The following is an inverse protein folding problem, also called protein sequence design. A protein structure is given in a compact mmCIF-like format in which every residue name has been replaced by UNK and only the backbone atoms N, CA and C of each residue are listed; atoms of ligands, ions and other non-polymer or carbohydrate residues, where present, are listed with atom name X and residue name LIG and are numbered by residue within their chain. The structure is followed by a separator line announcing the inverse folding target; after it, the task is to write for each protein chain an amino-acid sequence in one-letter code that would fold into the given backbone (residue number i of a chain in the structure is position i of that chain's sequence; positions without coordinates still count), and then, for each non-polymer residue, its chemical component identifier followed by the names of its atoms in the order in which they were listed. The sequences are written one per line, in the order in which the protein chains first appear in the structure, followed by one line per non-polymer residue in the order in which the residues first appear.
data_IF_942240450831
#
_entry.id   IF_942240450831
#
_cell.length_a   1.000
_cell.length_b   1.000
_cell.length_c   1.000
_cell.angle_alpha   90.00
_cell.angle_beta   90.00
_cell.angle_gamma   90.00
#
_symmetry.space_group_name_H-M   'P 1'
#
loop_
_entity.id
_entity.type
_entity.pdbx_description
1 polymer ?
#
# COMPACT_ATOMS: atom_id res chain seq x y z
N UNK A 1 14.56 3.74 7.74
CA UNK A 1 14.78 3.55 6.16
C UNK A 1 13.72 5.03 5.74
N UNK A 2 14.30 5.87 4.68
CA UNK A 2 14.09 7.09 3.99
C UNK A 2 13.65 7.14 3.08
N UNK A 3 12.71 7.82 2.19
CA UNK A 3 12.32 7.47 0.93
C UNK A 3 11.66 9.28 0.42
N UNK A 4 12.48 9.66 -0.72
CA UNK A 4 11.96 10.56 -1.27
C UNK A 4 12.06 10.71 -2.74
N UNK A 5 10.90 10.99 -3.41
CA UNK A 5 11.03 11.52 -4.99
C UNK A 5 9.76 12.22 -5.59
N UNK A 6 10.19 12.66 -6.21
CA UNK A 6 9.07 14.09 -7.09
C UNK A 6 9.30 12.90 -8.67
N UNK A 7 7.63 12.71 -8.81
CA UNK A 7 6.93 12.37 -10.26
C UNK A 7 6.51 13.12 -10.87
N UNK A 8 6.35 12.72 -12.13
CA UNK A 8 5.16 13.27 -12.93
C UNK A 8 4.11 12.04 -13.65
N UNK A 9 2.85 12.89 -13.11
CA UNK A 9 1.89 11.94 -13.73
C UNK A 9 1.45 12.03 -14.74
N UNK A 10 0.42 11.16 -15.64
CA UNK A 10 0.45 10.85 -17.03
C UNK A 10 -0.58 12.51 -17.62
N UNK A 11 -1.13 13.02 -16.81
CA UNK A 11 -2.29 14.35 -16.71
C UNK A 11 -0.76 15.67 -16.44
N UNK A 12 0.15 15.18 -16.48
CA UNK A 12 1.45 16.74 -16.28
C UNK A 12 1.57 17.70 -14.92
N UNK A 13 0.57 16.47 -14.45
CA UNK A 13 0.84 16.97 -12.79
C UNK A 13 2.06 16.26 -11.98
N UNK A 14 2.41 16.94 -10.91
CA UNK A 14 3.35 16.44 -10.18
C UNK A 14 3.06 15.90 -8.85
N UNK A 15 3.56 14.72 -8.36
CA UNK A 15 3.39 14.19 -6.95
C UNK A 15 4.72 14.13 -6.54
N UNK A 16 4.45 14.44 -5.35
CA UNK A 16 5.77 13.91 -3.92
C UNK A 16 5.52 12.29 -3.42
N UNK A 17 6.43 11.28 -3.76
CA UNK A 17 6.15 10.58 -2.86
C UNK A 17 7.33 10.50 -1.62
N UNK A 18 7.07 10.66 -0.24
CA UNK A 18 8.03 10.25 0.60
C UNK A 18 7.80 9.56 2.07
N UNK A 19 8.64 9.00 2.81
CA UNK A 19 7.94 8.79 4.10
C UNK A 19 6.60 9.58 4.43
N UNK A 20 5.96 8.98 5.39
CA UNK A 20 4.61 9.55 6.22
C UNK A 20 5.70 10.00 7.57
N UNK A 21 5.18 11.09 7.99
CA UNK A 21 6.02 11.69 9.44
C UNK A 21 4.33 11.71 10.41
N UNK A 22 4.67 11.98 11.19
CA UNK A 22 3.57 11.69 12.63
C UNK A 22 2.38 13.19 12.42
N UNK A 23 3.18 14.52 11.98
CA UNK A 23 2.30 15.11 11.39
C UNK A 23 1.71 15.34 10.21
N UNK A 24 1.42 13.90 9.38
CA UNK A 24 0.64 13.05 8.19
C UNK A 24 -0.47 12.32 8.97
N UNK A 25 -0.66 12.28 10.14
CA UNK A 25 -1.67 11.50 10.77
C UNK A 25 -3.20 11.52 10.11
N UNK A 26 -3.24 12.94 10.78
CA UNK A 26 -4.95 13.22 9.60
C UNK A 26 -5.15 13.18 8.63
N UNK A 27 -4.11 13.66 7.81
CA UNK A 27 -4.14 13.52 6.24
C UNK A 27 -4.61 11.74 5.70
N UNK A 28 -3.43 11.28 6.57
CA UNK A 28 -3.39 9.81 6.27
C UNK A 28 -4.51 8.95 6.41
N UNK A 29 -5.15 8.97 7.90
CA UNK A 29 -6.73 9.30 7.96
C UNK A 29 -7.98 9.85 7.26
N UNK A 30 -7.77 10.66 6.51
CA UNK A 30 -8.55 11.14 5.76
C UNK A 30 -8.61 10.21 4.60
N UNK A 31 -7.07 10.25 3.83
CA UNK A 31 -6.94 9.24 2.51
C UNK A 31 -7.78 8.01 2.82
N UNK A 32 -7.42 7.13 4.00
CA UNK A 32 -7.73 5.98 4.44
C UNK A 32 -9.16 5.98 4.19
N UNK A 33 -10.19 7.35 5.34
CA UNK A 33 -11.20 6.94 4.64
C UNK A 33 -11.72 7.17 3.44
N UNK A 34 -11.48 8.22 2.53
CA UNK A 34 -12.07 7.96 1.26
C UNK A 34 -11.46 7.13 0.46
N UNK A 35 -10.46 6.22 0.25
CA UNK A 35 -9.86 5.23 -0.64
C UNK A 35 -10.81 3.81 -0.22
N UNK A 36 -10.81 3.72 1.26
CA UNK A 36 -11.97 2.62 1.64
C UNK A 36 -13.55 3.03 1.35
N UNK A 37 -13.95 4.04 0.99
CA UNK A 37 -15.55 4.24 0.43
C UNK A 37 -15.36 4.21 -0.80
N UNK A 38 -14.59 4.53 -1.19
CA UNK A 38 -14.36 4.63 -3.10
C UNK A 38 -14.14 3.66 -3.59
N UNK A 39 -13.74 2.01 -3.06
CA UNK A 39 -13.76 1.09 -3.70
C UNK A 39 -14.02 -0.31 -2.45
N UNK A 40 -14.73 -1.34 -3.39
CA UNK A 40 -14.79 -2.76 -2.68
C UNK A 40 -13.42 -3.61 -2.39
N UNK A 41 -12.13 -3.02 -2.78
CA UNK A 41 -11.36 -3.85 -3.20
C UNK A 41 -9.95 -3.85 -1.90
N UNK A 42 -10.79 -3.15 -1.14
CA UNK A 42 -9.41 -3.16 0.15
C UNK A 42 -10.08 -4.15 1.52
N UNK A 43 -9.09 -4.42 2.44
CA UNK A 43 -9.61 -5.37 3.45
C UNK A 43 -10.95 -5.24 4.10
N UNK A 44 -10.58 -3.29 4.50
CA UNK A 44 -11.44 -2.81 5.44
C UNK A 44 -12.22 -1.49 4.96
N UNK A 45 -13.36 -1.71 5.50
CA UNK A 45 -14.41 -0.16 5.49
C UNK A 45 -13.68 0.74 6.45
N UNK A 46 -13.84 1.92 6.18
CA UNK A 46 -14.05 3.04 6.90
C UNK A 46 -14.48 3.38 8.35
N UNK A 47 -15.68 2.42 8.40
CA UNK A 47 -16.29 2.54 10.12
C UNK A 47 -15.90 1.55 10.78
N UNK A 48 -14.41 0.73 10.01
CA UNK A 48 -14.06 -0.40 10.54
C UNK A 48 -12.51 0.20 11.58
N UNK A 49 -11.57 1.25 11.01
CA UNK A 49 -10.98 1.62 11.54
C UNK A 49 -11.01 2.34 13.13
N UNK A 50 -10.25 2.20 13.77
CA UNK A 50 -10.14 2.14 15.44
C UNK A 50 -8.92 2.94 15.82
N UNK A 51 -8.14 3.68 14.66
CA UNK A 51 -7.23 4.80 14.49
C UNK A 51 -7.89 6.53 14.86
N UNK A 52 -7.41 7.16 15.56
CA UNK A 52 -7.79 8.11 16.02
C UNK A 52 -6.15 9.16 15.33
N UNK A 53 -5.96 10.27 15.63
CA UNK A 53 -4.79 10.61 14.71
C UNK A 53 -3.96 10.72 15.88
N UNK A 54 -4.20 10.30 17.39
CA UNK A 54 -2.35 10.19 17.63
C UNK A 54 -2.24 8.32 17.33
N UNK A 55 -2.94 7.76 17.66
CA UNK A 55 -2.61 6.43 17.36
C UNK A 55 -2.26 6.51 15.97
N UNK A 56 -2.63 7.29 15.35
CA UNK A 56 -2.11 6.98 13.23
C UNK A 56 -0.55 7.66 14.02
N UNK A 57 -0.75 8.94 14.61
CA UNK A 57 0.76 9.65 15.01
C UNK A 57 1.76 8.53 15.18
N UNK A 58 1.58 7.88 16.04
CA UNK A 58 2.45 6.91 16.97
C UNK A 58 2.76 5.67 15.77
N UNK A 59 1.92 5.42 14.78
CA UNK A 59 2.47 4.45 14.20
C UNK A 59 3.20 4.64 13.23
N UNK A 60 2.73 6.34 12.21
CA UNK A 60 3.54 6.61 11.35
C UNK A 60 5.35 6.79 11.85
N UNK A 61 5.22 7.60 13.69
CA UNK A 61 6.27 7.89 13.64
C UNK A 61 7.81 6.17 14.13
N UNK A 62 6.81 4.80 14.29
CA UNK A 62 7.34 3.27 14.49
C UNK A 62 8.17 3.26 13.08
N UNK A 63 6.94 3.33 12.20
CA UNK A 63 7.75 2.96 10.44
C UNK A 63 8.61 3.96 10.30
N UNK A 64 8.69 5.52 10.85
CA UNK A 64 10.05 6.56 10.44
C UNK A 64 10.97 5.75 11.36
N UNK A 65 10.85 5.35 11.93
CA UNK A 65 12.30 4.78 12.75
C UNK A 65 12.69 3.72 12.89
N UNK A 66 11.61 2.70 11.57
CA UNK A 66 12.16 1.43 11.07
C UNK A 66 13.13 1.27 10.48
N UNK A 67 13.96 0.19 10.81
CA UNK A 67 15.14 -0.07 9.80
C UNK A 67 14.33 -0.45 8.58
N UNK A 68 13.54 -1.37 8.58
CA UNK A 68 12.84 -2.46 7.65
C UNK A 68 11.41 -2.13 7.30
N UNK A 69 10.82 -1.53 8.05
CA UNK A 69 9.29 -1.07 7.47
C UNK A 69 9.39 0.07 6.85
N UNK A 70 8.49 0.87 6.47
CA UNK A 70 8.03 2.26 5.31
C UNK A 70 6.67 2.77 5.33
N UNK A 71 6.08 3.60 5.65
CA UNK A 71 5.04 3.83 4.82
C UNK A 71 5.12 5.31 4.37
N UNK A 72 5.13 5.13 3.11
CA UNK A 72 5.25 6.41 1.85
C UNK A 72 3.91 6.65 1.86
N UNK A 73 3.52 7.75 1.43
CA UNK A 73 2.46 9.11 1.42
C UNK A 73 3.09 9.50 -0.28
N UNK A 74 1.88 9.71 -0.75
CA UNK A 74 1.84 11.20 -2.46
C UNK A 74 1.23 11.92 -2.07
N UNK A 75 2.07 12.76 -2.19
CA UNK A 75 1.34 14.49 -1.86
C UNK A 75 1.15 14.85 -3.54
N UNK A 76 0.01 15.52 -4.02
CA UNK A 76 -0.77 16.23 -4.85
C UNK A 76 -1.14 16.78 -4.47
N UNK A 77 -1.20 18.37 -5.31
CA UNK A 77 -2.14 19.42 -5.33
C UNK A 77 -2.22 19.83 -3.66
N UNK A 78 -1.11 19.41 -2.87
CA UNK A 78 -1.05 20.08 -1.23
C UNK A 78 -2.12 18.78 -0.83
N UNK A 79 -2.25 17.58 -0.78
CA UNK A 79 -2.84 16.88 -0.11
C UNK A 79 -2.03 15.83 -0.33
N UNK A 80 -2.83 14.27 0.76
CA UNK A 80 -2.23 13.20 0.66
C UNK A 80 -3.18 12.65 -0.32
N UNK A 81 -2.83 11.96 -1.64
CA UNK A 81 -3.46 11.31 -2.04
C UNK A 81 -3.60 9.73 -2.49
N UNK A 82 -2.71 9.24 -1.55
CA UNK A 82 -1.91 7.47 -2.02
C UNK A 82 -1.59 7.17 -0.81
N UNK A 83 -1.36 6.35 -0.25
CA UNK A 83 -0.60 5.58 0.83
C UNK A 83 0.11 3.61 0.59
N UNK A 84 1.24 3.79 0.90
CA UNK A 84 1.93 2.19 0.65
C UNK A 84 3.14 2.09 1.61
N UNK A 85 2.79 0.59 2.02
CA UNK A 85 3.43 0.35 3.20
C UNK A 85 4.23 -1.02 2.61
N UNK A 86 5.41 -1.07 3.48
CA UNK A 86 5.75 -2.09 3.66
C UNK A 86 6.36 -2.88 4.82
N UNK A 87 5.43 -3.86 5.34
CA UNK A 87 5.56 -4.40 6.54
C UNK A 87 6.08 -5.59 6.84
N UNK A 88 7.13 -5.97 7.83
CA UNK A 88 7.55 -7.60 8.45
C UNK A 88 6.31 -8.71 8.13
N UNK A 89 6.56 -9.47 7.54
CA UNK A 89 5.43 -10.79 7.76
C UNK A 89 5.79 -11.42 9.34
N UNK A 90 6.89 -11.25 10.07
CA UNK A 90 6.92 -11.55 11.28
C UNK A 90 8.84 -11.19 11.72
N UNK A 91 8.76 -11.62 12.66
CA UNK A 91 10.10 -11.15 13.18
C UNK A 91 11.20 -12.53 14.30
N UNK A 92 10.20 -13.96 13.98
CA UNK A 92 10.87 -14.54 13.81
C UNK A 92 12.19 -15.00 12.51
N UNK A 93 13.36 -15.66 12.69
CA UNK A 93 14.37 -16.41 11.91
C UNK A 93 13.47 -16.84 10.58
N UNK A 94 12.74 -17.60 10.70
CA UNK A 94 11.97 -18.26 9.29
C UNK A 94 11.19 -17.39 8.60
N UNK A 95 10.62 -16.47 9.31
CA UNK A 95 9.87 -15.57 8.52
C UNK A 95 10.47 -13.81 8.24
N UNK A 96 11.79 -13.50 9.02
CA UNK A 96 12.19 -12.32 8.60
C UNK A 96 13.05 -12.30 7.22
N UNK A 97 12.41 -12.79 6.03
CA UNK A 97 13.16 -12.62 4.95
C UNK A 97 12.07 -12.24 4.01
N UNK A 98 10.51 -12.20 4.62
CA UNK A 98 9.68 -12.11 4.09
C UNK A 98 9.12 -10.34 4.48
N UNK A 99 7.88 -10.08 3.78
CA UNK A 99 7.34 -8.35 3.84
C UNK A 99 6.29 -8.50 2.86
N UNK A 100 5.54 -8.21 3.62
CA UNK A 100 4.03 -7.53 2.91
C UNK A 100 3.87 -6.30 2.56
N UNK A 101 3.42 -5.90 0.99
CA UNK A 101 3.12 -4.59 0.48
C UNK A 101 1.82 -4.46 0.38
N UNK A 102 1.08 -3.09 0.57
CA UNK A 102 0.07 -2.67 0.91
C UNK A 102 -0.06 -1.26 -0.43
N UNK A 103 -0.86 -0.71 -0.89
CA UNK A 103 -1.29 0.42 -1.58
C UNK A 103 -2.79 0.85 -1.63
N UNK A 104 -2.88 2.00 -1.47
CA UNK A 104 -4.22 2.25 -1.66
C UNK A 104 -4.17 3.66 -2.50
N UNK A 105 -5.03 4.04 -2.88
CA UNK A 105 -4.92 5.27 -3.96
C UNK A 105 -6.26 5.61 -4.44
N UNK A 106 -6.24 7.64 -4.20
CA UNK A 106 -7.62 7.96 -4.83
C UNK A 106 -8.15 7.44 -5.93
N UNK A 107 -9.74 7.21 -6.48
CA UNK A 107 -10.09 6.94 -7.30
C UNK A 107 -9.78 7.92 -8.65
N UNK A 108 -9.76 9.40 -8.00
CA UNK A 108 -9.01 10.54 -8.79
C UNK A 108 -7.92 10.74 -9.42
N UNK A 109 -6.70 9.88 -8.67
CA UNK A 109 -5.69 9.48 -9.42
C UNK A 109 -4.90 8.56 -10.02
N UNK A 110 -6.59 7.18 -10.04
CA UNK A 110 -5.97 6.07 -10.83
C UNK A 110 -5.95 6.57 -12.34
N UNK A 111 -5.08 5.29 -12.72
CA UNK A 111 -4.56 5.67 -14.43
C UNK A 111 -3.48 6.93 -14.78
N UNK A 112 -3.29 7.46 -13.58
CA UNK A 112 -2.17 8.72 -13.71
C UNK A 112 -0.37 7.85 -13.64
N UNK A 113 -0.11 6.68 -13.29
CA UNK A 113 0.63 6.21 -13.19
C UNK A 113 1.30 6.14 -11.23
N UNK A 114 0.17 6.72 -10.68
CA UNK A 114 0.78 6.55 -9.32
C UNK A 114 1.02 5.21 -8.49
N UNK A 115 0.04 4.76 -9.08
CA UNK A 115 0.24 3.01 -8.19
C UNK A 115 1.42 2.75 -8.61
N UNK A 116 1.83 2.75 -10.34
CA UNK A 116 2.59 2.26 -9.89
C UNK A 116 4.52 2.83 -9.50
N UNK A 117 4.23 4.00 -9.22
CA UNK A 117 5.34 4.08 -9.10
C UNK A 117 5.81 4.22 -7.57
N UNK A 118 4.24 4.12 -6.48
CA UNK A 118 4.18 3.76 -5.36
C UNK A 118 5.02 2.15 -5.55
N UNK A 119 4.30 1.19 -5.90
CA UNK A 119 4.75 0.03 -6.09
C UNK A 119 6.16 -0.58 -6.11
N UNK A 120 6.91 0.20 -7.35
CA UNK A 120 8.52 0.50 -7.59
C UNK A 120 9.19 1.13 -6.31
N UNK A 121 8.55 2.32 -5.67
CA UNK A 121 9.09 2.50 -4.56
C UNK A 121 9.56 1.37 -3.56
N UNK A 122 8.25 1.25 -2.68
CA UNK A 122 8.22 -0.10 -1.83
C UNK A 122 8.94 -1.11 -2.49
N UNK A 123 8.98 -2.04 -3.62
CA UNK A 123 10.15 -2.98 -4.15
C UNK A 123 11.72 -2.46 -3.67
N UNK A 124 12.14 -0.92 -4.24
CA UNK A 124 12.97 -0.90 -4.00
C UNK A 124 13.26 -0.79 -2.47
N UNK A 125 12.41 -0.14 -1.69
CA UNK A 125 12.99 0.18 -0.16
C UNK A 125 12.68 -1.51 0.99
N UNK A 126 11.92 -2.62 0.02
CA UNK A 126 12.01 -4.10 0.60
C UNK A 126 13.35 -4.74 -0.17
N UNK A 127 13.71 -4.10 -1.15
CA UNK A 127 15.29 -4.54 -1.26
C UNK A 127 16.41 -4.07 -0.40
N UNK A 128 16.77 -2.77 -0.05
CA UNK A 128 17.23 -2.17 0.78
C UNK A 128 17.32 -2.44 1.75
N UNK A 129 16.07 -2.74 2.60
CA UNK A 129 15.94 -3.55 3.77
C UNK A 129 16.24 -4.98 3.81
N UNK A 130 16.42 -5.36 3.24
CA UNK A 130 17.33 -7.13 2.81
C UNK A 130 16.10 -8.16 2.98
N UNK A 131 14.93 -7.66 2.48
CA UNK A 131 14.44 -8.90 2.14
C UNK A 131 14.75 -9.49 0.71
N UNK A 132 13.50 -10.81 1.16
CA UNK A 132 13.96 -11.90 -0.13
C UNK A 132 12.72 -11.99 -1.18
N UNK A 133 11.21 -11.70 -0.27
CA UNK A 133 10.39 -11.55 -0.78
C UNK A 133 9.17 -10.93 -0.14
N UNK A 134 8.58 -10.17 -1.35
CA UNK A 134 7.57 -9.29 -1.23
C UNK A 134 6.53 -10.00 -1.20
N UNK A 135 5.13 -9.49 -0.53
CA UNK A 135 4.28 -10.38 -0.75
C UNK A 135 2.53 -9.54 -0.68
N UNK A 136 1.60 -10.20 -1.72
CA UNK A 136 0.06 -8.86 -1.06
C UNK A 136 -0.90 -10.03 -1.66
N UNK A 137 -2.17 -9.37 -1.02
CA UNK A 137 -3.18 -9.79 -1.48
C UNK A 137 -3.76 -8.74 -2.42
N UNK A 138 -4.42 -9.58 -3.32
CA UNK A 138 -5.49 -8.96 -4.02
C UNK A 138 -6.84 -9.19 -4.31
N UNK A 139 -8.24 -9.01 -4.29
CA UNK A 139 -9.31 -9.09 -4.78
C UNK A 139 -9.15 -9.31 -6.43
N UNK A 140 -9.74 -10.85 -6.72
CA UNK A 140 -9.76 -10.97 -8.19
C UNK A 140 -10.25 -10.33 -9.03
N UNK A 141 -11.19 -9.30 -8.87
CA UNK A 141 -12.15 -8.35 -9.30
C UNK A 141 -11.23 -7.08 -9.78
N UNK A 142 -10.44 -6.97 -8.91
CA UNK A 142 -9.51 -5.91 -9.29
C UNK A 142 -8.15 -6.40 -10.65
N UNK A 143 -9.00 -6.68 -11.76
CA UNK A 143 -7.82 -6.90 -12.55
C UNK A 143 -6.64 -5.68 -13.47
N UNK A 144 -7.20 -4.51 -13.07
CA UNK A 144 -6.17 -3.06 -12.87
C UNK A 144 -4.85 -3.59 -11.63
N UNK A 145 -5.15 -3.80 -10.51
CA UNK A 145 -3.98 -4.14 -9.58
C UNK A 145 -3.44 -5.20 -10.09
N UNK A 146 -3.95 -6.29 -10.43
CA UNK A 146 -3.22 -7.40 -10.79
C UNK A 146 -2.06 -7.01 -12.57
N UNK A 147 -3.08 -6.72 -13.12
CA UNK A 147 -2.05 -6.41 -13.88
C UNK A 147 -1.06 -5.46 -13.72
N UNK A 148 -0.86 -4.30 -12.90
CA UNK A 148 0.15 -3.71 -12.47
C UNK A 148 1.00 -4.51 -11.61
N UNK A 149 0.53 -5.08 -10.88
CA UNK A 149 1.60 -6.53 -9.57
C UNK A 149 2.43 -7.35 -10.85
N UNK A 150 1.94 -7.77 -11.80
CA UNK A 150 2.58 -9.07 -12.99
C UNK A 150 3.45 -8.09 -13.59
N UNK A 151 3.11 -6.77 -13.95
CA UNK A 151 4.19 -5.65 -14.27
C UNK A 151 5.17 -5.47 -13.87
N UNK A 152 5.04 -5.35 -12.81
CA UNK A 152 6.45 -5.59 -11.78
C UNK A 152 6.80 -6.38 -11.34
N UNK A 153 6.39 -8.12 -11.99
CA UNK A 153 7.18 -8.83 -11.93
C UNK A 153 6.62 -9.92 -10.92
N UNK A 154 5.34 -9.61 -9.91
CA UNK A 154 4.75 -10.26 -8.76
C UNK A 154 4.21 -11.43 -9.88
N UNK A 155 4.43 -12.31 -9.43
CA UNK A 155 4.07 -13.94 -9.52
C UNK A 155 2.49 -14.41 -8.34
N UNK A 156 1.45 -14.82 -8.85
CA UNK A 156 0.29 -15.31 -8.63
C UNK A 156 1.14 -16.89 -7.78
N UNK A 157 1.10 -16.98 -6.45
CA UNK A 157 1.22 -18.86 -5.87
C UNK A 157 0.30 -19.35 -4.96
N UNK A 158 -1.52 -18.43 -4.93
CA UNK A 158 -2.06 -19.49 -4.65
C UNK A 158 -3.44 -18.31 -4.42
N UNK A 159 -4.92 -18.85 -3.98
CA UNK A 159 -5.68 -18.19 -4.23
C UNK A 159 -7.10 -18.66 -3.40
N UNK A 160 -7.87 -17.97 -2.65
CA UNK A 160 -8.85 -18.13 -1.76
C UNK A 160 -10.16 -17.38 -2.28
N UNK A 161 -10.84 -18.16 -2.79
CA UNK A 161 -12.82 -18.26 -3.31
C UNK A 161 -13.15 -17.93 -2.10
N UNK A 162 -13.10 -17.93 -1.17
CA UNK A 162 -14.16 -17.03 -0.06
C UNK A 162 -13.05 -15.57 0.99
N UNK A 163 -12.00 -15.28 0.42
CA UNK A 163 -11.12 -14.64 0.58
C UNK A 163 -11.37 -13.63 1.41
N UNK A 164 -12.47 -12.67 1.11
CA UNK A 164 -13.43 -12.07 1.84
C UNK A 164 -14.88 -11.93 1.46
N UNK A 165 -15.66 -11.53 2.46
CA UNK A 165 -17.07 -11.60 2.11
C UNK A 165 -17.29 -9.94 2.19
N UNK A 166 -17.71 -9.18 1.27
CA UNK A 166 -18.22 -7.70 1.24
C UNK A 166 -19.60 -7.75 1.64
N UNK A 167 -19.74 -6.30 2.29
CA UNK A 167 -20.99 -6.27 2.46
C UNK A 167 -22.32 -5.91 1.48
N UNK A 168 -21.72 -5.88 -0.07
CA UNK A 168 -22.34 -5.47 -0.80
C UNK A 168 -22.60 -6.98 -2.17
N UNK A 169 -20.92 -7.15 -2.13
CA UNK A 169 -21.06 -8.41 -3.32
C UNK A 169 -21.11 -9.57 -2.66
N UNK A 170 -20.98 -10.29 -1.40
CA UNK A 170 -20.80 -11.26 -1.10
C UNK A 170 -19.59 -11.61 -1.25
N UNK A 171 -19.08 -12.94 -1.35
CA UNK A 171 -17.70 -13.46 -1.18
C UNK A 171 -17.34 -13.08 -2.42
N UNK A 172 -16.17 -12.64 -2.31
CA UNK A 172 -14.53 -12.15 -3.01
C UNK A 172 -13.73 -13.29 -3.23
N UNK A 173 -13.31 -13.17 -4.32
CA UNK A 173 -11.83 -14.62 -4.33
C UNK A 173 -10.69 -13.38 -4.09
N UNK A 174 -9.72 -13.87 -2.83
CA UNK A 174 -8.53 -13.07 -2.95
C UNK A 174 -7.31 -13.81 -3.90
N UNK A 175 -6.53 -13.63 -4.43
CA UNK A 175 -5.16 -13.61 -5.29
C UNK A 175 -3.70 -13.44 -4.07
N UNK A 176 -3.34 -14.70 -4.01
CA UNK A 176 -2.32 -14.23 -2.93
C UNK A 176 -0.98 -14.26 -4.36
N UNK A 177 -0.22 -12.88 -4.23
CA UNK A 177 0.87 -12.74 -5.00
C UNK A 177 2.18 -13.08 -4.47
N UNK A 178 3.49 -13.17 -4.31
CA UNK A 178 4.62 -12.68 -4.29
C UNK A 178 5.64 -12.29 -5.56
N UNK A 179 6.53 -11.44 -5.04
CA UNK A 179 7.75 -11.26 -5.91
C UNK A 179 9.01 -11.72 -5.21
N UNK A 180 9.98 -12.05 -5.81
CA UNK A 180 11.44 -12.64 -5.38
C UNK A 180 11.81 -10.90 -6.03
N UNK A 181 12.96 -10.70 -4.38
CA UNK A 181 13.23 -9.31 -4.82
C UNK A 181 14.97 -9.44 -4.80
#
# INVERSE_FOLDING_TARGET
MTYSRQIVLKNGNTALLRNAEPSDAGAVLENFSLTHAETDYLLTYPDESTFDAEREARFLQRKAESANEIEIIAVADGRVVATAGVDAVGTRDKLRHRAEFGVSVLRAYWGLGLGRALTEACIQCAKEAGYEQLELTVVAENERAIALYRKAGFVEFGRNPRGFRSRTSGYQEIIHMLLAL
#
